data_IF_447417241601
#
_entry.id   IF_447417241601
#
_cell.length_a   1.000
_cell.length_b   1.000
_cell.length_c   1.000
_cell.angle_alpha   90.00
_cell.angle_beta   90.00
_cell.angle_gamma   90.00
#
_symmetry.space_group_name_H-M   'P 1'
#
loop_
_entity.id
_entity.type
_entity.pdbx_description
1 polymer ?
#
# COMPACT_ATOMS: atom_id res chain seq x y z
N UNK A 1 -1.78 -19.88 17.72
CA UNK A 1 -1.03 -18.49 17.95
C UNK A 1 -1.67 -17.46 16.89
N UNK A 2 -1.67 -16.17 17.09
CA UNK A 2 -2.09 -15.07 17.09
C UNK A 2 -1.27 -14.50 15.65
N UNK A 3 -1.55 -14.63 14.30
CA UNK A 3 -0.34 -14.05 13.56
C UNK A 3 0.15 -12.57 13.67
N UNK A 4 1.48 -12.03 13.56
CA UNK A 4 1.60 -11.01 14.11
C UNK A 4 0.96 -10.00 13.38
N UNK A 5 1.11 -8.79 13.33
CA UNK A 5 0.85 -7.28 12.23
C UNK A 5 1.93 -6.79 11.70
N UNK A 6 2.22 -6.89 10.63
CA UNK A 6 3.20 -6.11 9.97
C UNK A 6 2.42 -4.93 9.65
N UNK A 7 2.99 -3.52 9.73
CA UNK A 7 3.02 -2.40 9.08
C UNK A 7 4.14 -2.10 8.12
N UNK A 8 3.58 -1.57 6.88
CA UNK A 8 4.05 -1.29 5.25
C UNK A 8 3.75 0.21 5.84
N UNK A 9 4.67 1.13 6.04
CA UNK A 9 4.55 2.71 5.29
C UNK A 9 5.34 2.86 4.53
N UNK A 10 4.80 3.79 3.65
CA UNK A 10 5.46 4.04 2.40
C UNK A 10 5.24 5.42 2.03
N UNK A 11 6.15 6.82 2.02
CA UNK A 11 5.84 8.19 1.75
C UNK A 11 5.98 7.97 0.21
N UNK A 12 5.03 8.71 0.15
CA UNK A 12 4.51 9.09 -1.34
C UNK A 12 4.96 10.48 -1.67
N UNK A 13 5.77 10.59 -2.80
CA UNK A 13 5.62 12.47 -3.32
C UNK A 13 6.24 11.96 -4.76
N UNK A 14 5.41 12.67 -5.25
CA UNK A 14 5.26 12.80 -7.31
C UNK A 14 5.28 11.56 -8.19
N UNK A 15 4.74 10.65 -7.39
CA UNK A 15 5.12 9.36 -7.77
C UNK A 15 3.95 8.71 -8.76
N UNK A 16 2.70 9.44 -9.49
CA UNK A 16 1.42 8.98 -9.82
C UNK A 16 1.70 7.69 -11.14
N UNK A 17 2.28 7.59 -11.76
CA UNK A 17 2.83 6.58 -12.85
C UNK A 17 3.18 5.45 -12.11
N UNK A 18 4.17 5.44 -10.66
CA UNK A 18 4.88 4.04 -10.28
C UNK A 18 3.80 3.50 -9.31
N UNK A 19 2.73 4.08 -8.27
CA UNK A 19 1.90 3.86 -7.16
C UNK A 19 1.22 2.46 -7.95
N UNK A 20 0.97 1.97 -8.38
CA UNK A 20 -0.22 0.72 -9.07
C UNK A 20 0.49 -0.40 -9.56
N UNK A 21 1.78 0.09 -10.23
CA UNK A 21 3.03 -0.96 -10.15
C UNK A 21 3.71 -1.42 -8.67
N UNK A 22 3.93 -0.61 -7.73
CA UNK A 22 4.30 -0.91 -6.93
C UNK A 22 3.48 -1.39 -5.52
N UNK A 23 2.13 -0.97 -5.47
CA UNK A 23 1.21 -1.53 -5.00
C UNK A 23 0.46 -3.17 -5.25
N UNK A 24 1.13 -3.39 -6.99
CA UNK A 24 0.95 -4.67 -7.45
C UNK A 24 2.01 -5.57 -6.61
N UNK A 25 3.22 -5.11 -6.70
CA UNK A 25 4.27 -6.10 -6.36
C UNK A 25 4.36 -6.30 -4.28
N UNK A 26 4.01 -5.38 -3.80
CA UNK A 26 3.62 -5.60 -2.27
C UNK A 26 2.43 -6.54 -2.02
N UNK A 27 1.61 -6.38 -3.19
CA UNK A 27 0.64 -7.24 -2.67
C UNK A 27 0.96 -8.63 -2.69
N UNK A 28 1.56 -9.31 -4.23
CA UNK A 28 2.17 -10.19 -4.67
C UNK A 28 2.72 -11.20 -3.20
N UNK A 29 4.08 -9.97 -2.48
CA UNK A 29 4.70 -10.95 -1.23
C UNK A 29 3.84 -10.81 -0.07
N UNK A 30 2.70 -10.25 -0.20
CA UNK A 30 1.46 -9.77 0.81
C UNK A 30 0.88 -11.53 0.85
N UNK A 31 0.55 -12.32 -0.32
CA UNK A 31 -0.25 -13.14 -0.56
C UNK A 31 0.65 -14.25 -0.47
N UNK A 32 1.76 -14.63 -0.19
CA UNK A 32 2.60 -15.69 0.22
C UNK A 32 3.27 -15.64 1.48
N UNK A 33 3.14 -14.65 1.91
CA UNK A 33 3.24 -14.52 3.33
C UNK A 33 2.29 -14.16 4.39
N UNK A 34 0.69 -14.25 3.74
CA UNK A 34 -0.66 -14.18 4.78
C UNK A 34 -0.91 -15.64 5.89
N UNK A 35 -0.35 -16.62 5.63
CA UNK A 35 -0.14 -17.42 6.31
C UNK A 35 0.52 -17.56 7.63
N UNK A 36 1.36 -16.35 7.39
CA UNK A 36 2.41 -16.39 8.81
C UNK A 36 1.76 -15.06 9.57
N UNK A 37 1.71 -13.93 8.49
CA UNK A 37 1.46 -12.30 9.18
C UNK A 37 0.21 -11.38 8.73
N UNK A 38 -0.68 -11.17 9.25
CA UNK A 38 -1.27 -9.55 8.65
C UNK A 38 -0.72 -8.46 8.48
N UNK A 39 -1.15 -7.95 7.99
CA UNK A 39 -0.61 -6.61 7.39
C UNK A 39 -1.77 -5.79 7.20
N UNK A 40 -0.54 -4.59 6.87
CA UNK A 40 -1.55 -3.40 6.64
C UNK A 40 -0.48 -2.31 6.12
N UNK A 41 -0.76 -1.50 4.46
CA UNK A 41 -0.13 -0.75 3.96
C UNK A 41 -0.76 0.75 3.98
N UNK A 42 0.39 1.36 4.53
CA UNK A 42 0.09 2.74 5.14
C UNK A 42 0.90 3.67 3.92
N UNK A 43 0.06 4.25 3.05
CA UNK A 43 0.34 5.33 1.97
C UNK A 43 0.79 6.73 2.93
N UNK A 44 1.80 7.20 2.72
CA UNK A 44 1.49 8.88 3.15
C UNK A 44 1.82 10.01 2.19
N UNK A 45 0.89 10.44 1.20
CA UNK A 45 1.25 11.21 0.65
C UNK A 45 1.96 12.90 1.22
N UNK A 46 3.03 12.79 0.77
CA UNK A 46 4.00 13.73 1.36
C UNK A 46 4.06 15.24 0.54
N UNK A 47 3.12 15.74 0.28
CA UNK A 47 2.24 16.80 -0.33
C UNK A 47 2.58 16.97 -1.87
N UNK A 48 2.26 15.90 -2.68
CA UNK A 48 2.45 15.67 -3.84
C UNK A 48 1.57 16.91 -4.53
N UNK A 49 1.71 17.38 -5.89
CA UNK A 49 1.02 18.11 -6.16
C UNK A 49 0.89 17.37 -7.94
N UNK A 50 1.25 16.48 -8.07
CA UNK A 50 0.38 15.32 -9.19
C UNK A 50 -0.61 14.79 -9.21
N UNK A 51 -0.99 13.69 -9.43
CA UNK A 51 -2.04 12.87 -9.22
C UNK A 51 -2.04 11.69 -8.63
N UNK A 52 -0.50 11.35 -7.66
CA UNK A 52 -0.45 10.95 -6.69
C UNK A 52 -1.33 10.38 -5.64
N UNK A 53 -1.95 11.71 -5.14
CA UNK A 53 -2.93 11.24 -4.01
C UNK A 53 -4.48 10.81 -5.02
N UNK A 54 -4.48 10.95 -5.85
CA UNK A 54 -5.94 10.52 -6.51
C UNK A 54 -5.70 9.29 -6.94
N UNK A 55 -4.25 8.57 -7.44
CA UNK A 55 -4.43 6.98 -7.18
C UNK A 55 -3.89 6.68 -6.07
N UNK A 56 -3.62 6.95 -5.30
CA UNK A 56 -3.52 6.06 -3.43
C UNK A 56 -5.38 6.52 -3.37
N UNK A 57 -6.02 7.00 -3.73
CA UNK A 57 -7.27 6.59 -3.52
C UNK A 57 -8.30 5.69 -4.32
N UNK A 58 -7.70 5.54 -5.66
CA UNK A 58 -8.07 4.51 -6.03
C UNK A 58 -7.76 2.91 -5.64
N UNK A 59 -6.59 3.08 -5.05
CA UNK A 59 -5.94 1.75 -4.55
C UNK A 59 -6.96 1.81 -3.12
N UNK A 60 -6.75 2.58 -2.32
CA UNK A 60 -7.58 2.46 -1.22
C UNK A 60 -9.05 2.04 -1.36
N UNK A 61 -9.59 2.38 -2.61
CA UNK A 61 -11.01 2.03 -2.94
C UNK A 61 -11.25 0.53 -3.14
N UNK A 62 -10.21 -0.32 -3.54
CA UNK A 62 -9.99 -1.66 -4.01
C UNK A 62 -9.69 -2.28 -3.15
N UNK A 63 -9.06 -2.47 -1.84
CA UNK A 63 -8.38 -3.12 -0.62
C UNK A 63 -7.99 -2.56 0.33
N UNK A 64 -9.31 -3.23 1.65
CA UNK A 64 -9.26 -2.79 2.44
C UNK A 64 -8.31 -3.18 3.56
N UNK A 65 -7.15 -3.52 3.44
CA UNK A 65 -6.06 -3.32 4.11
C UNK A 65 -4.90 -1.68 3.73
N UNK A 66 -5.26 -1.16 2.35
CA UNK A 66 -4.55 -0.25 2.52
C UNK A 66 -5.15 1.60 3.35
N UNK A 67 -4.36 1.59 3.82
CA UNK A 67 -4.79 3.03 4.63
C UNK A 67 -4.22 4.23 3.77
#
# INVERSE_FOLDING_TARGET
MKQPLVSIIIPVFMNELSLHALYVQIKNVIRDEQKTYHFELIFIDDGSTDHSYSELKKIQRIDTQVR
#
